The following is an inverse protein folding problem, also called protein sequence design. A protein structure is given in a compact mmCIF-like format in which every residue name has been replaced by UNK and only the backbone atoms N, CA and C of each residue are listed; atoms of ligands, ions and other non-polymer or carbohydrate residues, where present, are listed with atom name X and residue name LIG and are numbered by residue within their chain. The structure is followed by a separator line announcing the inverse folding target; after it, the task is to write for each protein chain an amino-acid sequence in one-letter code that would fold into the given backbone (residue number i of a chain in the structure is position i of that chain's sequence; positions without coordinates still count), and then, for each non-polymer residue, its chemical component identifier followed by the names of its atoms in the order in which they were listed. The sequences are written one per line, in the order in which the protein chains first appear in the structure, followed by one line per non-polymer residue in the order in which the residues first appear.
data_IF_878611942438
#
_entry.id   IF_878611942438
#
_cell.length_a   1.000
_cell.length_b   1.000
_cell.length_c   1.000
_cell.angle_alpha   90.00
_cell.angle_beta   90.00
_cell.angle_gamma   90.00
#
_symmetry.space_group_name_H-M   'P 1'
#
loop_
_entity.id
_entity.type
_entity.pdbx_description
1 polymer ?
#
# COMPACT_ATOMS: atom_id res chain seq x y z
N UNK A 1 -12.61 -0.71 16.77
CA UNK A 1 -12.83 0.34 15.71
C UNK A 1 -11.76 0.10 14.41
N UNK A 2 -11.01 1.23 14.37
CA UNK A 2 -9.83 0.48 13.43
C UNK A 2 -9.82 -0.94 13.79
N UNK A 3 -9.58 -1.63 14.06
CA UNK A 3 -9.24 -3.33 14.67
C UNK A 3 -10.79 -4.13 13.95
N UNK A 4 -11.68 -3.14 13.66
CA UNK A 4 -12.80 -4.15 13.70
C UNK A 4 -13.29 -3.76 11.66
N UNK A 5 -11.82 -3.26 11.22
CA UNK A 5 -12.30 -3.54 9.51
C UNK A 5 -13.07 -2.51 8.90
N UNK A 6 -13.57 -1.38 9.85
CA UNK A 6 -15.09 -0.78 8.81
C UNK A 6 -13.89 0.79 8.83
N UNK A 7 -13.12 0.51 7.66
CA UNK A 7 -12.27 1.86 6.88
C UNK A 7 -13.52 3.10 6.61
N UNK A 8 -14.47 2.95 5.92
CA UNK A 8 -14.86 3.47 5.88
C UNK A 8 -16.09 4.92 6.77
N UNK A 9 -16.01 3.62 7.91
CA UNK A 9 -16.67 4.06 9.41
C UNK A 9 -15.48 5.25 10.18
N UNK A 10 -14.50 4.56 10.08
CA UNK A 10 -13.01 4.81 10.63
C UNK A 10 -12.86 6.20 9.48
N UNK A 11 -12.84 6.40 8.64
CA UNK A 11 -12.76 7.35 7.45
C UNK A 11 -14.20 8.36 8.05
N UNK A 12 -15.08 7.71 8.07
CA UNK A 12 -16.06 9.46 8.25
C UNK A 12 -16.14 9.65 10.02
N UNK A 13 -15.93 9.30 10.65
CA UNK A 13 -15.52 9.32 12.14
C UNK A 13 -14.77 9.97 12.14
N UNK A 14 -13.31 10.42 11.47
CA UNK A 14 -12.21 10.79 11.97
C UNK A 14 -12.57 12.03 11.05
N UNK A 15 -13.45 12.40 9.53
CA UNK A 15 -14.27 13.42 9.09
C UNK A 15 -15.04 14.16 9.65
N UNK A 16 -15.78 13.39 11.00
CA UNK A 16 -16.63 13.95 11.55
C UNK A 16 -15.93 14.86 12.53
N UNK A 17 -14.43 14.24 12.86
CA UNK A 17 -13.81 14.81 14.07
C UNK A 17 -13.38 16.09 14.01
N UNK A 18 -12.49 16.25 12.55
CA UNK A 18 -12.00 16.97 11.96
C UNK A 18 -12.45 18.03 11.17
N UNK A 19 -14.51 18.00 11.05
CA UNK A 19 -15.24 19.17 11.04
C UNK A 19 -15.60 19.53 12.02
N UNK A 20 -15.31 19.17 13.55
CA UNK A 20 -15.58 19.94 14.57
C UNK A 20 -15.16 21.76 14.50
N UNK A 21 -16.00 22.41 15.21
CA UNK A 21 -15.68 23.75 15.37
C UNK A 21 -14.25 23.86 15.93
N UNK A 22 -13.14 24.59 15.23
CA UNK A 22 -12.06 24.44 15.96
C UNK A 22 -12.14 25.89 17.28
N UNK A 23 -12.29 25.26 18.87
CA UNK A 23 -12.17 26.59 19.19
C UNK A 23 -10.90 26.86 19.41
N UNK A 24 -10.98 28.47 19.45
CA UNK A 24 -10.09 29.41 19.39
C UNK A 24 -8.63 29.55 20.10
N UNK A 25 -9.30 28.91 21.07
CA UNK A 25 -7.61 28.26 22.12
C UNK A 25 -7.20 27.44 22.48
N UNK A 26 -7.93 26.03 21.31
CA UNK A 26 -7.21 25.41 21.33
C UNK A 26 -7.25 24.80 19.48
N UNK A 27 -6.15 25.69 19.16
CA UNK A 27 -5.18 25.33 17.61
C UNK A 27 -3.90 24.33 18.42
N UNK A 28 -4.91 23.16 18.76
CA UNK A 28 -3.95 22.07 19.12
C UNK A 28 -3.80 20.59 18.00
N UNK A 29 -3.04 19.60 18.11
CA UNK A 29 -2.83 18.77 17.36
C UNK A 29 -4.21 17.13 16.62
N UNK A 30 -5.52 17.72 17.50
CA UNK A 30 -6.53 16.39 17.36
C UNK A 30 -7.43 16.46 16.20
N UNK A 31 -7.24 17.92 15.65
CA UNK A 31 -8.17 18.17 14.15
C UNK A 31 -7.31 17.78 12.96
N UNK A 32 -5.49 17.87 13.15
CA UNK A 32 -4.40 17.64 12.13
C UNK A 32 -4.33 15.81 12.38
N UNK A 33 -4.68 15.78 13.81
CA UNK A 33 -4.64 14.40 13.87
C UNK A 33 -5.50 13.29 13.11
N UNK A 34 -6.87 13.74 13.58
CA UNK A 34 -8.24 13.14 12.76
C UNK A 34 -8.42 13.80 11.00
N UNK A 35 -8.11 14.42 10.93
CA UNK A 35 -7.33 14.96 9.29
C UNK A 35 -6.29 13.51 8.70
N UNK A 36 -4.99 13.45 9.35
CA UNK A 36 -4.17 12.70 8.65
C UNK A 36 -4.66 10.79 9.06
N UNK A 37 -5.65 11.17 9.73
CA UNK A 37 -6.02 9.38 9.94
C UNK A 37 -7.31 9.59 9.29
N UNK A 38 -7.98 10.78 8.77
CA UNK A 38 -8.90 10.47 7.70
C UNK A 38 -8.41 9.93 6.44
N UNK A 39 -7.32 11.09 5.97
CA UNK A 39 -6.75 10.81 4.55
C UNK A 39 -6.10 9.24 4.95
N UNK A 40 -5.35 9.27 5.55
CA UNK A 40 -4.55 7.86 5.18
C UNK A 40 -5.33 6.73 5.51
N UNK A 41 -6.64 6.39 6.34
CA UNK A 41 -7.62 5.31 5.81
C UNK A 41 -8.24 5.98 4.43
N UNK A 42 -8.49 7.16 3.87
CA UNK A 42 -8.83 7.15 2.91
C UNK A 42 -8.03 6.35 1.62
N UNK A 43 -7.10 6.35 1.40
CA UNK A 43 -5.88 5.80 1.08
C UNK A 43 -5.61 4.55 0.78
N UNK A 44 -5.82 3.89 2.46
CA UNK A 44 -6.22 2.55 2.47
C UNK A 44 -6.99 1.55 1.80
N UNK A 45 -8.06 1.99 1.95
CA UNK A 45 -9.23 1.46 1.36
C UNK A 45 -9.39 1.82 0.06
N UNK A 46 -8.89 2.98 -0.62
CA UNK A 46 -8.87 3.14 -2.32
C UNK A 46 -9.14 4.33 -2.70
N UNK A 47 -9.95 5.39 -1.78
CA UNK A 47 -10.30 6.62 -2.84
C UNK A 47 -8.95 7.82 -2.49
N UNK A 48 -7.92 7.04 -3.85
CA UNK A 48 -6.30 7.51 -3.73
C UNK A 48 -6.42 9.25 -4.08
N UNK A 49 -6.99 9.61 -5.53
CA UNK A 49 -7.14 10.39 -6.01
C UNK A 49 -7.57 11.26 -4.96
N UNK A 50 -8.95 11.48 -4.56
CA UNK A 50 -9.35 12.91 -3.93
C UNK A 50 -8.67 12.88 -2.88
N UNK A 51 -7.92 11.49 -1.62
CA UNK A 51 -7.22 12.00 -0.62
C UNK A 51 -5.71 12.65 -0.89
N UNK A 52 -5.46 12.19 -1.86
CA UNK A 52 -4.06 12.97 -2.75
C UNK A 52 -4.17 14.81 -2.33
N UNK A 53 -5.25 14.94 -3.00
CA UNK A 53 -5.38 16.41 -2.91
C UNK A 53 -5.43 17.34 -1.49
N UNK A 54 -6.37 16.25 -1.07
CA UNK A 54 -6.45 16.83 0.64
C UNK A 54 -4.95 16.72 1.60
N UNK A 55 -4.27 15.18 1.32
CA UNK A 55 -2.90 14.87 1.59
C UNK A 55 -1.96 16.53 1.33
N UNK A 56 -2.00 17.15 0.08
CA UNK A 56 -1.19 18.32 -0.58
C UNK A 56 -1.56 18.88 0.49
N UNK A 57 -2.62 19.33 0.38
CA UNK A 57 -3.56 20.65 1.28
C UNK A 57 -3.03 20.53 2.68
N UNK A 58 -3.10 19.16 3.42
CA UNK A 58 -2.59 19.34 4.75
C UNK A 58 -0.90 19.14 4.93
N UNK A 59 -0.46 18.96 4.16
CA UNK A 59 0.94 19.02 4.09
C UNK A 59 1.09 20.26 4.20
N UNK A 60 0.81 20.90 3.27
CA UNK A 60 1.15 22.35 3.52
C UNK A 60 1.29 23.12 4.50
N UNK A 61 -0.47 22.68 5.15
CA UNK A 61 -0.35 23.19 6.39
C UNK A 61 0.19 22.97 7.68
N UNK A 62 0.56 22.35 7.50
CA UNK A 62 1.71 21.04 8.96
C UNK A 62 2.96 21.93 9.10
N UNK A 63 3.81 22.12 7.27
CA UNK A 63 4.66 22.32 6.73
C UNK A 63 5.49 23.35 7.83
N UNK A 64 5.07 24.82 8.03
CA UNK A 64 5.42 26.00 8.96
C UNK A 64 5.14 25.76 10.36
N UNK A 65 3.97 24.58 11.10
CA UNK A 65 3.72 24.45 12.56
C UNK A 65 4.80 23.80 13.13
N UNK A 66 6.13 23.39 12.59
CA UNK A 66 7.71 23.52 13.27
C UNK A 66 7.57 22.09 13.87
N UNK A 67 8.53 21.73 14.94
CA UNK A 67 8.84 20.14 15.52
C UNK A 67 7.73 20.06 15.52
N UNK A 68 6.47 20.82 16.70
CA UNK A 68 5.55 19.46 17.30
C UNK A 68 4.48 19.31 16.65
N UNK A 69 4.72 19.35 15.16
CA UNK A 69 3.26 18.43 14.22
C UNK A 69 4.61 18.06 13.40
N UNK A 70 6.01 17.71 14.10
CA UNK A 70 6.84 16.95 12.74
C UNK A 70 6.47 15.31 12.57
N UNK A 71 5.91 14.56 13.38
CA UNK A 71 5.67 13.54 13.20
C UNK A 71 4.25 13.06 12.54
N UNK A 72 2.82 14.38 12.71
CA UNK A 72 2.15 14.59 12.17
C UNK A 72 2.14 14.15 10.53
N UNK A 73 2.84 15.81 10.34
CA UNK A 73 3.90 15.65 9.18
C UNK A 73 4.02 14.67 8.08
N UNK A 74 5.32 14.01 9.06
CA UNK A 74 5.97 12.27 7.98
C UNK A 74 4.72 11.28 8.07
N UNK A 75 3.85 11.46 8.80
CA UNK A 75 2.74 10.50 8.56
C UNK A 75 1.51 10.62 7.38
N UNK A 76 1.51 12.13 7.56
CA UNK A 76 0.45 12.50 6.10
C UNK A 76 1.40 12.16 4.61
N UNK A 77 3.15 12.71 4.94
CA UNK A 77 3.55 12.34 3.87
C UNK A 77 3.75 10.78 3.49
N UNK A 78 4.20 9.95 4.39
CA UNK A 78 3.52 8.51 4.03
C UNK A 78 2.56 8.21 3.35
N UNK A 79 1.34 8.66 4.08
CA UNK A 79 0.13 8.00 2.97
C UNK A 79 0.32 8.82 2.03
N UNK A 80 0.59 9.98 1.27
CA UNK A 80 0.99 10.69 0.32
C UNK A 80 2.00 9.64 -0.61
N UNK A 81 3.04 8.86 0.30
CA UNK A 81 3.29 8.19 -0.79
C UNK A 81 2.76 6.69 -1.56
N UNK A 82 1.69 6.52 -0.46
CA UNK A 82 0.84 5.24 -0.70
C UNK A 82 0.03 5.49 -1.57
N UNK A 83 -0.59 6.84 -1.55
CA UNK A 83 -1.63 7.11 -2.57
C UNK A 83 -1.22 7.64 -4.05
N UNK A 84 0.29 8.63 -4.02
CA UNK A 84 1.31 8.47 -5.29
C UNK A 84 1.00 7.23 -5.90
N UNK A 85 2.01 5.82 -4.95
CA UNK A 85 1.77 4.67 -5.50
C UNK A 85 0.56 4.04 -6.42
N UNK A 86 -0.31 4.04 -5.71
CA UNK A 86 -1.46 3.54 -6.29
C UNK A 86 -2.03 4.47 -7.23
N UNK A 87 -1.34 5.70 -7.87
CA UNK A 87 -1.89 6.88 -9.18
C UNK A 87 -0.85 5.97 -10.10
N UNK A 88 0.24 5.07 -9.87
CA UNK A 88 1.82 4.85 -10.44
C UNK A 88 2.35 6.03 -10.81
N UNK A 89 2.22 6.95 -10.11
CA UNK A 89 3.25 8.41 -10.27
C UNK A 89 4.59 7.56 -9.10
N UNK A 90 4.94 6.78 -9.27
CA UNK A 90 6.38 5.80 -8.73
C UNK A 90 7.71 6.90 -8.74
N UNK A 91 7.71 7.60 -9.65
CA UNK A 91 8.87 8.39 -9.27
C UNK A 91 9.22 9.40 -8.22
N UNK A 92 8.09 9.90 -8.23
CA UNK A 92 7.12 11.17 -7.42
C UNK A 92 7.35 10.38 -5.94
N UNK A 93 6.45 9.56 -5.94
CA UNK A 93 6.33 8.47 -4.50
C UNK A 93 7.78 8.05 -4.35
N UNK A 94 8.72 7.94 -4.95
CA UNK A 94 10.33 7.44 -4.39
C UNK A 94 11.19 8.45 -4.13
N UNK A 95 11.17 9.92 -4.38
CA UNK A 95 11.30 10.89 -4.12
C UNK A 95 10.61 11.57 -2.73
N UNK A 96 9.66 11.19 -2.73
CA UNK A 96 8.75 11.50 -1.13
C UNK A 96 9.39 10.35 0.01
N UNK A 97 9.43 8.93 -0.36
CA UNK A 97 9.70 8.14 0.54
C UNK A 97 11.46 8.38 1.17
N UNK A 98 12.11 8.51 0.18
CA UNK A 98 13.47 8.76 0.25
C UNK A 98 13.80 10.24 1.57
N UNK A 99 13.22 11.12 0.92
CA UNK A 99 12.44 12.20 2.02
C UNK A 99 12.55 12.02 3.36
N UNK A 100 11.31 11.60 3.48
CA UNK A 100 10.79 10.78 4.77
C UNK A 100 11.96 9.83 5.21
N UNK A 101 12.39 9.00 4.55
CA UNK A 101 13.87 8.42 5.55
C UNK A 101 14.55 9.05 5.85
N UNK A 102 15.31 9.98 5.32
CA UNK A 102 16.16 10.84 5.80
C UNK A 102 15.94 11.62 6.74
N UNK A 103 14.83 11.73 6.62
CA UNK A 103 14.50 13.41 7.89
C UNK A 103 14.04 12.37 9.20
N UNK A 104 13.64 11.01 9.08
CA UNK A 104 13.29 10.29 10.58
C UNK A 104 14.42 9.59 10.92
N UNK A 105 15.60 9.69 10.39
CA UNK A 105 17.24 9.27 10.45
C UNK A 105 17.55 10.37 11.43
N UNK A 106 17.21 11.62 10.75
CA UNK A 106 17.82 12.87 11.57
C UNK A 106 17.30 13.20 12.94
N UNK A 107 16.00 12.51 13.09
CA UNK A 107 14.97 12.53 14.35
C UNK A 107 15.17 11.69 15.08
N UNK A 108 15.39 10.33 15.07
CA UNK A 108 15.79 9.35 15.38
C UNK A 108 15.90 8.82 17.07
N UNK A 109 17.15 10.44 17.44
CA UNK A 109 16.91 9.56 19.07
C UNK A 109 16.18 11.24 19.71
N UNK A 110 15.16 11.62 19.32
CA UNK A 110 13.93 12.77 19.73
C UNK A 110 12.96 11.89 19.66
N UNK A 111 12.36 10.89 19.31
CA UNK A 111 11.29 10.55 18.60
C UNK A 111 11.25 8.79 18.37
N UNK A 112 10.12 8.15 18.64
CA UNK A 112 10.01 6.55 18.16
C UNK A 112 9.60 6.72 16.88
N UNK A 113 10.39 7.03 16.09
CA UNK A 113 10.66 6.41 14.52
C UNK A 113 10.15 5.44 13.83
N UNK A 114 10.63 4.54 14.36
CA UNK A 114 10.93 2.92 14.09
C UNK A 114 9.36 2.56 13.34
N UNK A 115 8.38 2.56 13.68
CA UNK A 115 7.03 2.11 13.18
C UNK A 115 6.76 2.23 11.84
N UNK A 116 6.83 3.92 12.26
CA UNK A 116 6.99 4.99 10.64
C UNK A 116 8.10 4.07 9.52
N UNK A 117 9.10 4.57 10.07
CA UNK A 117 10.30 4.17 9.44
C UNK A 117 9.97 3.10 8.29
N UNK A 118 9.57 1.72 8.97
CA UNK A 118 9.31 0.43 8.60
C UNK A 118 8.34 0.45 7.66
N UNK A 119 7.01 1.13 8.11
CA UNK A 119 6.06 1.88 6.96
C UNK A 119 6.20 2.36 5.58
N UNK A 120 7.23 3.75 5.71
CA UNK A 120 7.93 4.54 4.51
C UNK A 120 8.45 3.32 3.77
N UNK A 121 9.45 2.61 4.67
CA UNK A 121 10.15 0.95 3.16
C UNK A 121 9.38 0.20 2.68
N UNK A 122 8.26 0.02 3.58
CA UNK A 122 7.69 -1.31 3.01
C UNK A 122 6.70 -0.44 1.65
N UNK A 123 6.36 0.81 1.94
CA UNK A 123 6.15 1.72 0.36
C UNK A 123 7.13 1.88 -0.33
N UNK A 124 8.44 1.93 -0.12
CA UNK A 124 9.28 2.22 -1.22
C UNK A 124 9.73 0.75 -1.74
N UNK A 125 9.63 -0.19 -1.14
CA UNK A 125 9.43 -1.45 -1.61
C UNK A 125 8.69 -1.90 -2.72
N UNK A 126 7.37 -1.04 -2.83
CA UNK A 126 6.29 -1.62 -3.60
C UNK A 126 6.31 0.00 -4.67
N UNK A 127 6.68 0.66 -4.32
CA UNK A 127 7.27 1.47 -5.44
C UNK A 127 8.62 1.15 -6.33
N UNK A 128 9.47 0.93 -5.60
CA UNK A 128 10.51 0.25 -6.62
C UNK A 128 10.13 -1.28 -7.43
N UNK A 129 8.89 -2.00 -6.99
CA UNK A 129 8.17 -2.86 -7.79
C UNK A 129 7.85 -2.33 -8.71
N UNK A 130 6.73 -1.21 -8.75
CA UNK A 130 6.46 -0.32 -9.80
C UNK A 130 7.08 0.73 -10.70
N UNK A 131 8.32 0.30 -10.66
CA UNK A 131 9.67 0.90 -11.26
C UNK A 131 10.63 0.22 -11.99
N UNK A 132 10.16 -1.24 -11.48
CA UNK A 132 10.44 -2.65 -12.30
C UNK A 132 11.90 -2.95 -11.51
N UNK A 133 12.10 -1.93 -10.85
CA UNK A 133 13.40 -2.29 -9.80
C UNK A 133 13.34 -3.63 -8.51
N UNK A 134 13.17 -4.38 -9.00
CA UNK A 134 12.57 -5.51 -8.13
C UNK A 134 13.73 -6.05 -7.77
N UNK A 135 15.12 -6.22 -7.88
CA UNK A 135 16.43 -6.61 -7.30
C UNK A 135 16.42 -5.68 -5.83
N UNK A 136 16.49 -4.08 -6.01
CA UNK A 136 16.31 -3.03 -5.49
C UNK A 136 15.74 -3.43 -3.82
N UNK A 137 13.83 -3.60 -4.74
CA UNK A 137 12.83 -3.62 -3.81
C UNK A 137 13.09 -4.92 -2.76
N UNK A 138 13.51 -5.94 -2.98
CA UNK A 138 14.03 -7.52 -2.69
C UNK A 138 14.79 -6.96 -1.49
N UNK A 139 16.13 -5.89 -1.85
CA UNK A 139 16.99 -5.37 -0.45
C UNK A 139 16.31 -4.88 0.43
N UNK A 140 15.38 -3.89 0.02
CA UNK A 140 14.61 -3.03 0.89
C UNK A 140 13.68 -3.96 1.82
N UNK A 141 13.49 -4.98 1.13
CA UNK A 141 12.06 -5.51 2.16
C UNK A 141 12.73 -6.56 3.03
N UNK A 142 13.72 -7.66 2.48
CA UNK A 142 14.87 -8.77 2.90
C UNK A 142 15.60 -7.76 4.35
N UNK A 143 16.13 -6.45 4.06
CA UNK A 143 16.54 -5.48 5.08
C UNK A 143 15.62 -4.97 6.25
N UNK A 144 14.90 -5.42 6.20
CA UNK A 144 13.67 -5.14 7.24
C UNK A 144 12.61 -6.07 7.98
N UNK A 145 12.62 -7.13 7.10
CA UNK A 145 11.37 -8.16 7.79
C UNK A 145 11.58 -8.38 8.73
N UNK A 146 12.84 -8.28 9.59
CA UNK A 146 12.57 -8.72 11.43
C UNK A 146 12.65 -7.44 12.49
N UNK A 147 12.84 -6.16 11.75
CA UNK A 147 12.24 -5.73 12.10
C UNK A 147 10.43 -5.16 12.61
N UNK A 148 9.74 -6.04 11.38
CA UNK A 148 8.45 -5.76 11.30
C UNK A 148 7.74 -6.13 12.22
N UNK A 149 6.27 -5.92 12.38
CA UNK A 149 5.56 -6.32 13.49
C UNK A 149 4.04 -6.18 13.22
N UNK A 150 3.00 -6.92 13.62
CA UNK A 150 1.74 -6.80 13.58
C UNK A 150 1.31 -6.77 12.34
N UNK A 151 0.32 -6.20 11.80
CA UNK A 151 0.30 -5.58 10.20
C UNK A 151 1.26 -5.76 9.43
N UNK A 152 1.96 -5.32 10.08
CA UNK A 152 3.15 -4.74 8.78
C UNK A 152 4.44 -5.81 8.08
N UNK A 153 4.10 -7.03 9.02
CA UNK A 153 4.58 -8.25 8.66
C UNK A 153 4.20 -8.66 7.46
N UNK A 154 2.36 -8.92 7.17
CA UNK A 154 2.03 -9.68 6.06
C UNK A 154 2.52 -8.91 4.40
N UNK A 155 2.68 -7.33 5.21
CA UNK A 155 2.77 -6.48 4.10
C UNK A 155 4.11 -6.46 3.53
N UNK A 156 4.91 -6.78 4.50
CA UNK A 156 6.41 -6.54 3.95
C UNK A 156 6.82 -8.12 2.89
N UNK A 157 6.12 -9.28 3.81
CA UNK A 157 6.17 -10.77 2.76
C UNK A 157 5.83 -10.55 1.53
N UNK A 158 4.61 -9.92 1.93
CA UNK A 158 3.55 -9.91 0.29
C UNK A 158 4.59 -8.94 -0.74
N UNK A 159 5.22 -7.83 -0.17
CA UNK A 159 6.18 -7.36 -1.03
C UNK A 159 7.58 -7.92 -1.31
N UNK A 160 7.97 -8.84 -0.57
CA UNK A 160 9.20 -9.36 -0.86
C UNK A 160 9.00 -10.34 -2.20
N UNK A 161 7.50 -11.30 -1.79
CA UNK A 161 7.09 -11.51 -2.97
C UNK A 161 6.97 -11.40 -4.74
N UNK A 162 6.50 -10.08 -4.32
CA UNK A 162 6.30 -9.33 -5.66
C UNK A 162 7.85 -9.05 -6.31
N UNK A 163 8.76 -8.38 -5.31
CA UNK A 163 9.98 -8.71 -5.70
C UNK A 163 10.43 -9.64 -6.64
N UNK A 164 10.18 -11.16 -5.98
CA UNK A 164 10.79 -12.09 -6.50
C UNK A 164 10.10 -12.73 -7.89
N UNK A 165 8.48 -12.25 -7.91
CA UNK A 165 8.21 -12.69 -9.45
C UNK A 165 8.66 -12.03 -10.36
N UNK A 166 8.51 -10.28 -9.94
CA UNK A 166 9.56 -9.82 -11.04
C UNK A 166 10.39 -10.06 -11.35
N UNK A 167 11.58 -10.38 -10.66
CA UNK A 167 12.62 -11.19 -10.87
C UNK A 167 12.26 -12.95 -11.88
N UNK A 168 11.56 -13.47 -11.95
CA UNK A 168 11.47 -14.86 -12.43
C UNK A 168 11.48 -15.98 -11.50
N UNK A 169 12.19 -15.51 -9.75
CA UNK A 169 12.18 -16.48 -8.84
C UNK A 169 10.41 -16.69 -8.05
N UNK A 170 9.72 -17.52 -9.08
CA UNK A 170 8.31 -17.54 -8.48
C UNK A 170 8.17 -19.02 -7.29
N UNK A 171 9.45 -20.11 -7.27
CA UNK A 171 9.28 -20.76 -6.64
C UNK A 171 9.64 -20.10 -5.08
N UNK A 172 10.75 -18.66 -5.42
CA UNK A 172 10.89 -18.54 -3.77
C UNK A 172 9.55 -17.61 -3.26
N UNK A 173 9.03 -17.35 -4.74
CA UNK A 173 8.15 -16.14 -4.19
C UNK A 173 6.37 -16.72 -3.58
N UNK A 174 6.61 -18.00 -3.85
CA UNK A 174 4.97 -18.84 -3.41
C UNK A 174 5.72 -19.56 -2.33
N UNK A 175 7.51 -19.87 -1.70
CA UNK A 175 7.54 -20.22 -0.77
C UNK A 175 7.28 -18.94 0.26
N UNK A 176 7.81 -18.10 0.05
CA UNK A 176 8.00 -16.51 0.96
C UNK A 176 6.12 -16.39 1.19
N UNK A 177 5.39 -16.25 0.32
CA UNK A 177 3.58 -16.31 0.87
C UNK A 177 2.96 -17.37 1.33
N UNK A 178 3.67 -18.67 1.32
CA UNK A 178 3.41 -19.80 2.50
C UNK A 178 4.08 -20.39 3.33
N UNK A 179 5.46 -18.94 4.03
CA UNK A 179 5.92 -19.48 5.01
C UNK A 179 4.84 -19.49 6.43
N UNK A 180 4.81 -20.42 7.23
CA UNK A 180 4.80 -20.67 8.36
C UNK A 180 4.35 -19.42 9.06
N UNK A 181 3.26 -18.89 10.23
CA UNK A 181 3.95 -17.62 10.69
C UNK A 181 3.29 -15.86 10.26
N UNK A 182 3.10 -16.14 8.43
CA UNK A 182 2.86 -15.12 7.78
C UNK A 182 1.36 -14.48 8.26
N UNK A 183 1.01 -13.36 9.34
CA UNK A 183 0.04 -12.84 9.78
C UNK A 183 -1.12 -12.49 8.49
N UNK A 184 -2.29 -13.22 8.55
CA UNK A 184 -3.68 -12.76 7.80
C UNK A 184 -3.72 -11.30 7.52
N UNK A 185 -2.98 -10.75 6.15
CA UNK A 185 -3.59 -9.63 5.73
C UNK A 185 -4.06 -8.93 6.20
N UNK A 186 -3.91 -7.31 6.83
CA UNK A 186 -5.00 -5.91 6.99
C UNK A 186 -6.34 -6.43 6.37
N UNK A 187 -7.37 -5.82 6.26
CA UNK A 187 -8.14 -5.44 5.17
C UNK A 187 -8.03 -4.55 4.02
N UNK A 188 -7.29 -3.73 3.94
CA UNK A 188 -6.67 -2.74 3.33
C UNK A 188 -5.86 -3.23 2.21
N UNK A 189 -4.92 -4.05 2.85
CA UNK A 189 -4.20 -5.80 1.81
C UNK A 189 -4.88 -6.77 1.45
N UNK A 190 -6.79 -6.64 1.65
CA UNK A 190 -7.23 -8.07 1.16
C UNK A 190 -7.04 -8.09 -0.97
N UNK A 191 -6.80 -9.49 -0.94
CA UNK A 191 -6.49 -9.96 -2.27
C UNK A 191 -5.11 -10.11 -2.71
N UNK A 192 -4.74 -8.88 -1.71
CA UNK A 192 -2.84 -8.67 -2.37
C UNK A 192 -2.19 -10.21 -2.28
N UNK A 193 -1.76 -10.56 -1.11
CA UNK A 193 -1.33 -12.15 -1.07
C UNK A 193 -1.98 -13.08 -2.16
N UNK A 194 -2.98 -13.44 -2.72
CA UNK A 194 -3.47 -14.12 -3.40
C UNK A 194 -3.32 -13.82 -4.50
N UNK A 195 -3.15 -11.96 -4.96
CA UNK A 195 -2.23 -11.77 -6.29
C UNK A 195 -1.31 -12.15 -6.65
N UNK A 196 -0.09 -11.48 -5.54
CA UNK A 196 1.12 -12.70 -5.69
C UNK A 196 1.35 -14.21 -6.01
N UNK A 197 0.61 -14.48 -5.31
CA UNK A 197 0.47 -16.31 -5.18
C UNK A 197 0.05 -16.20 -7.23
N UNK A 198 -1.30 -15.87 -7.55
CA UNK A 198 -1.21 -15.61 -8.40
C UNK A 198 -0.41 -15.32 -9.94
N UNK A 199 0.18 -14.63 -9.83
CA UNK A 199 1.35 -14.25 -10.31
C UNK A 199 2.59 -15.32 -10.51
N UNK A 200 2.84 -15.59 -9.26
CA UNK A 200 3.96 -16.58 -9.39
C UNK A 200 3.71 -18.10 -9.67
N UNK A 201 2.10 -18.61 -9.85
CA UNK A 201 1.57 -19.68 -10.29
C UNK A 201 1.89 -19.88 -11.37
N UNK A 202 1.47 -18.65 -12.33
CA UNK A 202 1.05 -18.18 -13.26
C UNK A 202 2.57 -18.24 -14.47
N UNK A 203 3.59 -17.69 -14.06
CA UNK A 203 4.87 -18.07 -14.09
C UNK A 203 5.67 -19.00 -13.92
N UNK A 204 5.40 -20.05 -13.59
CA UNK A 204 5.32 -21.75 -13.31
C UNK A 204 4.42 -22.18 -14.45
N UNK A 205 3.51 -21.89 -14.86
CA UNK A 205 2.61 -22.52 -16.19
C UNK A 205 1.41 -23.29 -15.44
N UNK A 206 1.64 -22.53 -14.33
CA UNK A 206 0.19 -23.23 -13.07
C UNK A 206 -0.94 -22.81 -13.77
N UNK A 207 -1.48 -22.61 -14.55
CA UNK A 207 -2.67 -21.63 -15.01
C UNK A 207 -3.84 -21.63 -14.24
N UNK A 208 -4.48 -23.04 -14.02
CA UNK A 208 -5.40 -23.45 -13.13
C UNK A 208 -5.74 -22.72 -11.92
N UNK A 209 -4.38 -23.14 -11.24
CA UNK A 209 -4.14 -23.00 -9.94
C UNK A 209 -4.38 -20.99 -9.92
N UNK A 210 -2.99 -20.60 -10.91
CA UNK A 210 -2.97 -18.97 -10.91
C UNK A 210 -4.54 -18.64 -10.84
N UNK A 211 -5.19 -19.18 -11.56
CA UNK A 211 -6.60 -18.36 -12.24
C UNK A 211 -7.87 -18.94 -10.87
N UNK A 212 -7.69 -20.11 -10.07
CA UNK A 212 -7.72 -19.93 -8.95
C UNK A 212 -7.57 -18.91 -7.62
N UNK A 213 -6.31 -18.85 -8.27
CA UNK A 213 -5.76 -17.68 -7.09
C UNK A 213 -6.10 -16.61 -7.36
N UNK A 214 -6.50 -15.69 -8.48
CA UNK A 214 -6.85 -14.30 -9.43
C UNK A 214 -7.97 -14.48 -9.16
N UNK A 215 -8.97 -15.03 -9.08
CA UNK A 215 -10.41 -15.28 -8.34
C UNK A 215 -10.76 -14.86 -7.23
N UNK A 216 -9.87 -15.16 -6.21
CA UNK A 216 -9.96 -15.22 -4.99
C UNK A 216 -9.91 -13.95 -4.25
N UNK A 217 -8.38 -13.23 -5.10
CA UNK A 217 -7.50 -12.09 -5.37
C UNK A 217 -8.92 -10.87 -5.60
N UNK A 218 -9.77 -11.06 -6.55
CA UNK A 218 -10.56 -10.12 -7.41
C UNK A 218 -11.64 -10.21 -6.07
N UNK A 219 -12.19 -11.64 -5.62
CA UNK A 219 -13.59 -11.87 -5.19
C UNK A 219 -13.28 -10.95 -3.41
N UNK A 220 -11.67 -11.14 -3.21
CA UNK A 220 -11.49 -10.58 -1.43
C UNK A 220 -11.28 -8.77 -2.10
N UNK A 221 -10.95 -8.22 -2.97
CA UNK A 221 -10.79 -6.62 -3.18
C UNK A 221 -11.93 -5.90 -3.49
N UNK A 222 -13.13 -7.26 -3.73
CA UNK A 222 -14.74 -6.39 -4.42
C UNK A 222 -15.25 -6.40 -3.36
N UNK A 223 -14.89 -6.80 -2.08
CA UNK A 223 -15.67 -7.35 -0.92
C UNK A 223 -15.01 -6.42 0.02
N UNK A 224 -14.01 -6.26 0.23
CA UNK A 224 -13.42 -5.59 1.44
C UNK A 224 -12.75 -3.92 1.10
N UNK A 225 -12.46 -3.74 -0.49
CA UNK A 225 -12.11 -2.62 -0.56
C UNK A 225 -12.70 -1.29 -1.09
N UNK A 226 -12.21 -0.29 -1.41
CA UNK A 226 -13.42 0.60 -2.20
C UNK A 226 -13.38 0.69 -4.06
N UNK A 227 -14.67 0.42 -4.56
CA UNK A 227 -14.92 0.23 -5.90
C UNK A 227 -13.45 0.21 -6.65
N UNK A 228 -12.93 1.92 -6.42
CA UNK A 228 -11.83 2.62 -6.91
C UNK A 228 -10.45 2.12 -7.00
N UNK A 229 -10.71 1.24 -5.88
CA UNK A 229 -9.22 0.69 -5.19
C UNK A 229 -8.20 -0.39 -6.71
N UNK A 230 -7.19 0.50 -6.53
CA UNK A 230 -6.08 0.04 -7.93
C UNK A 230 -5.96 -1.37 -8.08
N UNK A 231 -5.93 -2.28 -7.20
CA UNK A 231 -5.78 -3.71 -7.08
C UNK A 231 -7.26 -4.53 -7.75
N UNK A 232 -8.11 -3.80 -7.76
CA UNK A 232 -9.36 -4.74 -8.53
C UNK A 232 -8.72 -4.69 -10.08
N UNK A 233 -8.47 -3.53 -10.75
CA UNK A 233 -7.96 -3.66 -11.89
C UNK A 233 -7.04 -4.39 -12.47
N UNK A 234 -6.09 -4.39 -11.20
CA UNK A 234 -4.90 -5.49 -11.48
C UNK A 234 -4.87 -6.88 -11.32
N UNK A 235 -6.41 -6.93 -10.68
CA UNK A 235 -6.41 -8.87 -9.95
C UNK A 235 -7.30 -9.23 -11.46
N UNK A 236 -8.24 -8.31 -12.00
CA UNK A 236 -8.94 -8.59 -13.44
C UNK A 236 -7.98 -9.20 -14.71
N UNK A 237 -6.96 -7.73 -14.41
CA UNK A 237 -5.93 -7.76 -15.69
C UNK A 237 -5.10 -9.27 -15.60
N UNK A 238 -4.51 -9.79 -14.49
CA UNK A 238 -3.78 -11.12 -14.35
C UNK A 238 -5.27 -12.04 -14.69
N UNK A 239 -6.33 -11.76 -14.00
CA UNK A 239 -7.16 -12.75 -14.18
C UNK A 239 -7.28 -13.14 -15.57
N UNK A 240 -7.69 -11.90 -16.57
CA UNK A 240 -7.84 -12.24 -17.75
C UNK A 240 -6.44 -13.00 -18.73
N UNK A 241 -5.27 -12.64 -18.21
CA UNK A 241 -4.16 -13.09 -18.64
C UNK A 241 -4.02 -14.50 -18.10
N UNK A 242 -4.14 -14.83 -17.32
CA UNK A 242 -3.99 -16.44 -16.56
C UNK A 242 -5.53 -17.36 -17.40
N UNK A 243 -6.69 -16.63 -17.47
CA UNK A 243 -7.90 -17.60 -18.27
C UNK A 243 -7.32 -17.33 -19.90
N UNK A 244 -6.55 -16.68 -20.35
CA UNK A 244 -6.63 -16.49 -21.96
C UNK A 244 -7.63 -15.75 -22.74
N UNK A 245 -8.89 -14.94 -21.62
CA UNK A 245 -9.67 -14.01 -22.54
C UNK A 245 -9.27 -13.17 -23.23
N UNK A 246 -7.47 -12.67 -23.22
CA UNK A 246 -7.23 -11.44 -23.81
C UNK A 246 -6.53 -11.95 -25.70
N UNK A 247 -7.42 -13.11 -25.97
CA UNK A 247 -6.44 -13.57 -27.25
C UNK A 247 -8.17 -13.75 -27.87
N UNK A 248 -8.63 -12.64 -27.63
CA UNK A 248 -10.51 -12.69 -28.64
C UNK A 248 -10.18 -12.00 -29.74
N UNK A 249 -9.20 -11.50 -30.60
CA UNK A 249 -8.90 -10.53 -31.72
C UNK A 249 -7.79 -10.52 -32.36
N UNK A 250 -7.85 -12.19 -33.01
CA UNK A 250 -7.31 -11.84 -34.52
C UNK A 250 -7.63 -13.52 -34.76
N UNK A 251 -8.66 -13.61 -35.57
CA UNK A 251 -9.48 -14.93 -36.22
C UNK A 251 -8.74 -13.68 -37.40
N UNK A 252 -7.86 -14.17 -38.65
CA UNK A 252 -7.59 -13.91 -39.52
C UNK A 252 -6.94 -15.88 -40.30
N UNK A 253 -7.34 -16.10 -41.62
CA UNK A 253 -7.58 -15.04 -42.46
C UNK A 253 -8.75 -15.39 -43.23
N UNK A 254 -10.06 -15.18 -43.69
CA UNK A 254 -10.88 -15.16 -44.76
C UNK A 254 -10.84 -14.42 -46.11
N UNK A 255 -10.86 -14.97 -47.21
CA UNK A 255 -10.13 -14.71 -48.28
C UNK A 255 -8.27 -14.67 -48.77
#
# INVERSE_FOLDING_TARGET
MVREGRYEEVEAEARALAALPGRPWRRRPPHWEARVLATGTAVMHGRVAEALDELDTLIAELEPVGLNSRMLLLIARSSRVAALSGLRRYAEAETEANGILRELNQIAHRAPVSALEINTLGHLSAVLNGLDRHEEAEAVARGNLTRANGSAVAVQHTTLARALNGQGRHEEALAEVRQDGVPQPPRYAAGYLDLVTAEALNGLGRREEAATSARRALADCERELHPDHPRIPEARDLLARVTGENTGEKRGPGE
#
